data_IF_404944196837
#
_entry.id   IF_404944196837
#
_cell.length_a   1.000
_cell.length_b   1.000
_cell.length_c   1.000
_cell.angle_alpha   90.00
_cell.angle_beta   90.00
_cell.angle_gamma   90.00
#
_symmetry.space_group_name_H-M   'P 1'
#
loop_
_entity.id
_entity.type
_entity.pdbx_description
1 polymer ?
#
# COMPACT_ATOMS: atom_id res chain seq x y z
N UNK A 1 -28.81 37.42 12.53
CA UNK A 1 -27.92 36.26 11.09
C UNK A 1 -27.95 37.04 10.11
N UNK A 2 -26.39 36.77 9.99
CA UNK A 2 -25.92 37.28 8.87
C UNK A 2 -25.41 35.99 8.19
N UNK A 3 -26.21 36.04 6.87
CA UNK A 3 -25.83 34.73 5.87
C UNK A 3 -24.34 35.02 5.46
N UNK A 4 -23.75 33.63 5.46
CA UNK A 4 -22.57 33.52 5.46
C UNK A 4 -22.46 33.68 3.88
N UNK A 5 -21.71 35.16 3.17
CA UNK A 5 -21.32 35.48 2.16
C UNK A 5 -20.65 34.58 1.27
N UNK A 6 -20.81 34.11 -0.06
CA UNK A 6 -19.91 32.96 -0.41
C UNK A 6 -18.73 33.75 -1.21
N UNK A 7 -17.44 33.01 -1.16
CA UNK A 7 -15.90 33.94 -1.06
C UNK A 7 -16.31 34.57 -2.66
N UNK A 8 -17.00 34.31 -3.28
CA UNK A 8 -17.75 35.37 -4.94
C UNK A 8 -18.17 36.69 -4.30
N UNK A 9 -18.98 36.68 -3.64
CA UNK A 9 -19.57 37.95 -3.52
C UNK A 9 -18.69 38.60 -2.34
N UNK A 10 -18.01 38.25 -1.68
CA UNK A 10 -17.34 38.49 -0.84
C UNK A 10 -16.52 39.62 -1.46
N UNK A 11 -15.38 38.65 -2.21
CA UNK A 11 -14.33 39.27 -3.38
C UNK A 11 -14.93 40.13 -4.40
N UNK A 12 -16.32 39.88 -4.87
CA UNK A 12 -16.77 41.09 -5.75
C UNK A 12 -16.73 42.57 -4.88
N UNK A 13 -16.88 42.11 -3.86
CA UNK A 13 -17.92 43.48 -2.51
C UNK A 13 -16.65 43.81 -2.58
N UNK A 14 -15.30 43.58 -2.26
CA UNK A 14 -14.25 44.03 -1.64
C UNK A 14 -13.51 45.18 -2.72
N UNK A 15 -13.70 44.12 -3.96
CA UNK A 15 -13.17 44.81 -5.23
C UNK A 15 -13.79 45.83 -5.60
N UNK A 16 -14.91 45.57 -5.59
CA UNK A 16 -16.22 47.36 -5.85
C UNK A 16 -16.06 48.35 -4.76
N UNK A 17 -16.07 47.90 -3.90
CA UNK A 17 -15.65 48.96 -2.54
C UNK A 17 -14.44 49.69 -2.40
N UNK A 18 -13.55 48.70 -3.16
CA UNK A 18 -11.91 49.46 -3.29
C UNK A 18 -12.44 50.79 -4.72
N UNK A 19 -12.90 50.06 -5.65
CA UNK A 19 -12.91 50.91 -7.00
C UNK A 19 -13.86 52.05 -6.44
N UNK A 20 -15.05 52.18 -6.00
CA UNK A 20 -15.71 53.52 -5.51
C UNK A 20 -14.95 54.30 -4.35
N UNK A 21 -14.52 53.56 -3.53
CA UNK A 21 -13.66 54.40 -3.13
C UNK A 21 -12.19 55.25 -3.11
N UNK A 22 -11.64 54.54 -4.50
CA UNK A 22 -10.65 55.03 -5.15
C UNK A 22 -11.34 56.54 -5.59
N UNK A 23 -12.62 55.82 -6.45
CA UNK A 23 -13.32 56.99 -7.45
C UNK A 23 -13.82 58.12 -6.38
N UNK A 24 -14.32 57.98 -5.39
CA UNK A 24 -14.33 58.62 -4.22
C UNK A 24 -13.61 60.02 -4.28
N UNK A 25 -12.32 59.36 -3.39
CA UNK A 25 -11.23 59.85 -3.32
C UNK A 25 -10.81 60.86 -4.48
N UNK A 26 -10.87 60.43 -5.69
CA UNK A 26 -10.44 60.89 -6.70
C UNK A 26 -11.01 62.36 -7.06
N UNK A 27 -12.84 61.97 -7.28
CA UNK A 27 -13.32 63.18 -6.94
C UNK A 27 -13.29 64.17 -5.81
N UNK A 28 -13.43 63.70 -4.74
CA UNK A 28 -13.18 64.76 -3.50
C UNK A 28 -11.69 65.72 -3.73
N UNK A 29 -10.53 64.83 -4.14
CA UNK A 29 -9.86 65.58 -4.47
C UNK A 29 -9.57 67.01 -5.38
N UNK A 30 -10.08 66.17 -6.05
CA UNK A 30 -10.68 67.14 -7.76
C UNK A 30 -10.98 68.66 -7.21
N UNK A 31 -12.53 68.30 -6.78
CA UNK A 31 -13.10 68.98 -6.16
C UNK A 31 -12.49 69.95 -4.87
N UNK A 32 -11.12 69.29 -4.45
CA UNK A 32 -10.72 70.14 -3.55
C UNK A 32 -9.54 71.15 -4.11
N UNK A 33 -9.31 70.22 -5.15
CA UNK A 33 -7.93 71.41 -6.11
C UNK A 33 -8.56 72.78 -6.60
N UNK A 34 -9.56 72.14 -7.57
CA UNK A 34 -10.61 73.13 -8.00
C UNK A 34 -11.24 74.38 -6.88
N UNK A 35 -11.58 73.81 -5.47
CA UNK A 35 -12.11 75.03 -4.89
C UNK A 35 -10.71 75.54 -4.45
N UNK A 36 -9.31 75.19 -4.22
CA UNK A 36 -8.49 76.03 -3.83
C UNK A 36 -7.86 76.56 -4.91
N UNK A 37 -7.66 76.84 -6.09
CA UNK A 37 -7.32 77.14 -7.43
C UNK A 37 -8.47 78.12 -7.31
N UNK A 38 -9.26 78.12 -7.09
CA UNK A 38 -10.51 79.25 -7.03
C UNK A 38 -10.42 80.47 -6.35
N UNK A 39 -9.82 79.90 -4.51
CA UNK A 39 -9.92 80.61 -4.12
C UNK A 39 -8.60 81.70 -3.87
N UNK A 40 -7.65 81.23 -4.43
CA UNK A 40 -5.81 81.43 -4.30
C UNK A 40 -5.88 82.35 -5.21
N UNK A 41 -6.42 82.48 -6.58
CA UNK A 41 -6.57 83.58 -7.74
C UNK A 41 -7.65 84.77 -7.24
N UNK A 42 -7.74 84.52 -6.43
CA UNK A 42 -9.45 85.47 -5.30
C UNK A 42 -8.64 86.84 -5.00
N UNK A 43 -7.01 86.49 -4.63
CA UNK A 43 -6.40 87.45 -3.28
C UNK A 43 -5.58 88.38 -4.00
N UNK A 44 -5.46 89.04 -5.08
CA UNK A 44 -4.83 89.85 -6.29
C UNK A 44 -5.52 90.77 -7.10
N UNK A 45 -6.24 91.02 -6.68
CA UNK A 45 -6.37 91.93 -7.35
C UNK A 45 -7.83 93.32 -6.28
N UNK A 46 -7.53 94.37 -5.46
CA UNK A 46 -8.08 95.43 -5.14
C UNK A 46 -8.56 96.34 -6.17
N UNK A 47 -9.33 96.44 -7.04
CA UNK A 47 -10.02 97.09 -7.74
C UNK A 47 -11.84 96.99 -7.58
N UNK A 48 -12.21 98.44 -7.93
CA UNK A 48 -13.65 98.21 -7.43
C UNK A 48 -14.85 97.67 -8.28
N UNK A 49 -15.94 96.48 -7.85
CA UNK A 49 -16.57 95.86 -8.48
C UNK A 49 -16.81 96.61 -9.61
N UNK A 50 -17.02 96.16 -11.17
CA UNK A 50 -18.16 96.33 -11.97
C UNK A 50 -19.10 95.30 -11.87
N UNK A 51 -20.22 95.76 -12.65
CA UNK A 51 -21.28 94.85 -12.47
C UNK A 51 -21.73 93.37 -13.50
N UNK A 52 -20.36 93.33 -14.27
CA UNK A 52 -20.22 91.68 -14.88
C UNK A 52 -19.92 90.42 -13.91
N UNK A 53 -19.15 90.86 -12.95
CA UNK A 53 -18.64 89.90 -11.86
C UNK A 53 -19.94 88.71 -11.23
N UNK A 54 -20.88 88.73 -11.63
CA UNK A 54 -22.17 88.26 -10.97
C UNK A 54 -22.08 86.59 -12.43
N UNK A 55 -22.26 87.60 -13.47
CA UNK A 55 -22.08 86.77 -14.95
C UNK A 55 -20.80 85.72 -14.71
N UNK A 56 -19.77 85.71 -14.58
CA UNK A 56 -18.78 84.91 -14.13
C UNK A 56 -18.99 83.72 -13.26
N UNK A 57 -19.45 84.39 -12.11
CA UNK A 57 -19.75 83.54 -11.02
C UNK A 57 -20.99 82.42 -11.41
N UNK A 58 -21.75 83.05 -11.53
CA UNK A 58 -22.97 82.00 -12.76
C UNK A 58 -21.95 80.80 -13.15
N UNK A 59 -21.79 81.16 -14.14
CA UNK A 59 -21.11 80.53 -15.24
C UNK A 59 -19.81 79.47 -14.58
N UNK A 60 -19.14 80.21 -14.00
CA UNK A 60 -18.15 79.16 -12.84
C UNK A 60 -19.26 77.73 -12.22
N UNK A 61 -20.21 78.88 -11.24
CA UNK A 61 -21.07 77.66 -10.24
C UNK A 61 -21.69 76.21 -11.22
N UNK A 62 -22.27 76.75 -12.59
CA UNK A 62 -22.66 75.78 -13.33
C UNK A 62 -21.80 74.98 -14.23
N UNK A 63 -20.53 75.40 -14.53
CA UNK A 63 -19.06 74.54 -15.00
C UNK A 63 -18.84 73.85 -13.56
N UNK A 64 -18.83 73.92 -12.51
CA UNK A 64 -18.66 72.91 -11.50
C UNK A 64 -19.77 71.91 -11.37
N UNK A 65 -20.92 72.36 -11.26
CA UNK A 65 -21.97 71.54 -11.47
C UNK A 65 -21.66 70.69 -12.01
N UNK A 66 -21.82 70.73 -13.45
CA UNK A 66 -21.95 70.01 -14.68
C UNK A 66 -20.06 68.55 -14.66
N UNK A 67 -19.84 69.42 -14.38
CA UNK A 67 -18.33 68.43 -13.59
C UNK A 67 -18.47 67.55 -13.16
N UNK A 68 -19.20 68.23 -11.71
CA UNK A 68 -19.37 67.11 -10.98
C UNK A 68 -20.77 66.06 -11.04
N UNK A 69 -21.53 66.46 -12.04
CA UNK A 69 -22.34 65.66 -11.62
C UNK A 69 -21.53 64.74 -13.17
N UNK A 70 -21.21 64.90 -13.67
CA UNK A 70 -20.28 64.13 -15.19
C UNK A 70 -19.24 63.08 -14.39
N UNK A 71 -19.01 63.66 -13.35
CA UNK A 71 -17.82 62.82 -12.26
C UNK A 71 -18.77 61.96 -11.85
N UNK A 72 -20.10 61.79 -11.08
CA UNK A 72 -20.60 60.78 -10.22
C UNK A 72 -21.44 59.75 -11.21
N UNK A 73 -21.92 60.53 -12.65
CA UNK A 73 -22.28 59.67 -13.18
C UNK A 73 -21.01 58.53 -13.65
N UNK A 74 -19.98 59.39 -14.15
CA UNK A 74 -19.04 58.44 -14.69
C UNK A 74 -18.53 57.50 -13.55
N UNK A 75 -18.46 57.81 -12.07
CA UNK A 75 -18.16 56.73 -11.41
C UNK A 75 -19.19 55.70 -10.99
N UNK A 76 -20.30 55.73 -10.87
CA UNK A 76 -21.70 54.73 -11.33
C UNK A 76 -21.16 53.98 -12.39
N UNK A 77 -21.22 54.32 -13.46
CA UNK A 77 -20.69 53.57 -14.49
C UNK A 77 -19.66 52.55 -14.48
N UNK A 78 -18.50 53.31 -13.79
CA UNK A 78 -17.47 52.57 -14.02
C UNK A 78 -17.47 51.71 -12.68
N UNK A 79 -18.02 51.51 -11.47
CA UNK A 79 -18.22 51.25 -10.66
C UNK A 79 -19.23 49.89 -10.97
N UNK A 80 -20.10 50.24 -11.59
CA UNK A 80 -21.45 49.36 -11.59
C UNK A 80 -20.56 48.05 -12.80
N UNK A 81 -20.23 48.10 -14.25
CA UNK A 81 -18.89 47.58 -14.68
C UNK A 81 -18.43 47.12 -14.17
N UNK A 82 -16.79 47.64 -13.12
CA UNK A 82 -16.40 46.67 -12.38
C UNK A 82 -16.96 45.51 -11.59
N UNK A 83 -18.06 45.49 -10.71
CA UNK A 83 -18.57 44.82 -9.97
C UNK A 83 -19.00 43.97 -10.89
N UNK A 84 -19.86 44.04 -11.97
CA UNK A 84 -20.31 42.93 -13.28
C UNK A 84 -19.31 42.06 -13.82
N UNK A 85 -18.37 42.97 -13.87
CA UNK A 85 -17.06 41.61 -14.83
C UNK A 85 -16.59 41.26 -13.77
N UNK A 86 -16.02 41.64 -12.34
CA UNK A 86 -15.55 41.21 -10.98
C UNK A 86 -16.04 40.13 -10.73
N UNK A 87 -18.20 40.19 -10.99
CA UNK A 87 -18.87 38.56 -10.42
C UNK A 87 -18.78 37.78 -11.18
N UNK A 88 -18.61 37.86 -12.56
CA UNK A 88 -18.67 36.79 -14.03
C UNK A 88 -16.97 36.23 -13.73
N UNK A 89 -15.70 37.12 -13.46
CA UNK A 89 -14.65 36.41 -13.26
C UNK A 89 -14.19 35.57 -12.12
N UNK A 90 -14.73 36.07 -11.36
CA UNK A 90 -15.09 35.29 -9.43
C UNK A 90 -15.58 34.61 -9.80
N UNK A 91 -17.04 34.19 -10.64
CA UNK A 91 -17.69 33.25 -10.69
C UNK A 91 -17.04 32.08 -11.31
N UNK A 92 -16.09 31.95 -12.86
CA UNK A 92 -15.68 31.30 -13.45
C UNK A 92 -14.10 31.39 -12.75
N UNK A 93 -13.63 31.69 -12.34
CA UNK A 93 -12.01 31.31 -11.64
C UNK A 93 -12.58 30.04 -10.09
N UNK A 94 -13.50 30.62 -9.57
CA UNK A 94 -13.81 29.91 -7.96
C UNK A 94 -14.66 28.55 -8.57
N UNK A 95 -14.93 28.17 -9.91
CA UNK A 95 -16.01 27.58 -10.03
C UNK A 95 -15.36 26.06 -10.45
N UNK A 96 -13.99 25.87 -10.83
CA UNK A 96 -13.30 24.64 -10.98
C UNK A 96 -13.10 24.32 -9.07
N UNK A 97 -12.90 24.79 -8.40
CA UNK A 97 -12.67 24.90 -6.74
C UNK A 97 -13.62 23.76 -6.20
N UNK A 98 -15.25 24.61 -6.31
CA UNK A 98 -16.19 24.03 -5.80
C UNK A 98 -16.41 22.20 -6.43
N UNK A 99 -16.19 22.44 -8.21
CA UNK A 99 -16.13 20.99 -8.17
C UNK A 99 -15.35 19.90 -7.37
N UNK A 100 -14.01 20.49 -7.46
CA UNK A 100 -13.02 19.70 -6.80
C UNK A 100 -13.34 19.41 -5.24
N UNK A 101 -14.28 20.11 -4.66
CA UNK A 101 -14.47 20.13 -3.28
C UNK A 101 -15.70 18.95 -3.23
N UNK A 102 -16.70 19.55 -3.93
CA UNK A 102 -17.99 18.38 -4.53
C UNK A 102 -17.26 17.11 -4.60
N UNK A 103 -16.46 16.81 -5.63
CA UNK A 103 -15.52 15.41 -5.87
C UNK A 103 -15.14 14.80 -4.27
N UNK A 104 -14.53 15.79 -3.56
CA UNK A 104 -13.27 15.36 -2.92
C UNK A 104 -14.85 14.71 -1.70
N UNK A 105 -15.81 15.66 -1.58
CA UNK A 105 -17.00 15.28 -0.58
C UNK A 105 -17.93 13.87 -0.56
N UNK A 106 -17.71 13.56 -1.94
CA UNK A 106 -18.13 12.57 -2.43
C UNK A 106 -17.17 10.86 -2.31
N UNK A 107 -16.04 11.68 -2.10
CA UNK A 107 -15.13 10.49 -1.81
C UNK A 107 -15.03 9.40 -0.83
N UNK A 108 -15.46 8.19 -0.46
CA UNK A 108 -15.38 7.54 0.27
C UNK A 108 -14.56 6.32 0.19
N UNK A 109 -14.99 5.58 1.14
CA UNK A 109 -13.53 3.93 1.00
C UNK A 109 -14.50 3.10 -0.40
N UNK A 110 -15.48 3.27 -0.47
CA UNK A 110 -16.34 2.58 -1.44
C UNK A 110 -16.27 2.83 -2.60
N UNK A 111 -16.04 4.36 -2.59
CA UNK A 111 -15.95 5.38 -4.22
C UNK A 111 -14.78 6.13 -4.40
N UNK A 112 -14.00 5.26 -4.13
CA UNK A 112 -12.22 5.85 -4.56
C UNK A 112 -12.12 5.85 -6.16
N UNK A 113 -12.43 5.46 -7.45
CA UNK A 113 -12.62 5.19 -8.12
C UNK A 113 -12.84 7.09 -9.14
N UNK A 114 -13.39 7.92 -8.86
CA UNK A 114 -14.25 9.06 -9.05
C UNK A 114 -12.81 10.02 -9.00
N UNK A 115 -12.21 10.57 -10.24
CA UNK A 115 -11.22 11.56 -10.53
C UNK A 115 -11.89 13.00 -10.45
N UNK A 116 -10.61 13.68 -9.97
CA UNK A 116 -10.54 15.44 -9.86
C UNK A 116 -10.39 15.48 -11.36
N UNK A 117 -11.40 16.46 -12.22
CA UNK A 117 -11.23 16.41 -13.50
C UNK A 117 -9.84 17.85 -13.89
N UNK A 118 -9.36 17.07 -14.51
CA UNK A 118 -8.28 17.92 -15.26
C UNK A 118 -8.67 18.65 -16.17
N UNK A 119 -8.35 20.71 -16.19
CA UNK A 119 -8.75 21.35 -16.89
C UNK A 119 -7.76 21.40 -17.90
N UNK A 120 -7.45 21.85 -19.23
CA UNK A 120 -6.92 22.34 -20.36
C UNK A 120 -6.89 23.57 -20.24
N UNK A 121 -6.13 24.88 -20.60
CA UNK A 121 -4.77 24.46 -20.28
C UNK A 121 -4.42 24.46 -18.69
N UNK A 122 -2.72 23.42 -18.69
CA UNK A 122 -2.45 23.19 -17.57
C UNK A 122 -2.14 24.59 -16.48
N UNK A 123 -2.36 24.86 -15.34
CA UNK A 123 -2.62 25.86 -14.68
C UNK A 123 -2.48 24.99 -13.39
N UNK A 124 -2.18 26.22 -12.32
CA UNK A 124 -1.56 25.48 -10.61
C UNK A 124 -3.19 24.65 -9.98
N UNK A 125 -4.14 24.94 -10.62
CA UNK A 125 -5.62 23.99 -10.58
C UNK A 125 -5.15 22.48 -11.06
N UNK A 126 -4.96 22.54 -12.00
CA UNK A 126 -4.57 20.87 -13.28
C UNK A 126 -3.14 20.20 -12.60
N UNK A 127 -2.09 21.65 -11.87
CA UNK A 127 -1.44 20.58 -10.71
C UNK A 127 -1.86 20.00 -9.90
N UNK A 128 -2.47 21.07 -9.09
CA UNK A 128 -3.28 20.63 -8.01
C UNK A 128 -4.35 19.31 -7.94
N UNK A 129 -5.13 18.92 -9.11
CA UNK A 129 -6.17 18.11 -9.69
C UNK A 129 -5.03 16.89 -9.74
N UNK A 130 -3.89 17.11 -10.67
CA UNK A 130 -3.03 16.05 -11.09
C UNK A 130 -2.79 15.21 -9.25
N UNK A 131 -1.98 16.32 -8.63
CA UNK A 131 -1.71 15.65 -7.25
C UNK A 131 -2.55 15.29 -6.08
N UNK A 132 -3.85 15.78 -6.46
CA UNK A 132 -5.08 14.44 -5.88
C UNK A 132 -5.55 13.45 -6.31
N UNK A 133 -5.59 13.63 -7.51
CA UNK A 133 -5.50 12.40 -8.25
C UNK A 133 -4.55 11.13 -8.17
N UNK A 134 -3.05 11.57 -8.20
CA UNK A 134 -2.04 10.36 -7.82
C UNK A 134 -2.22 10.14 -6.12
N UNK A 135 -2.18 11.22 -5.08
CA UNK A 135 -2.70 10.47 -3.47
C UNK A 135 -4.13 9.68 -3.98
N UNK A 136 -4.88 9.86 -4.37
CA UNK A 136 -5.99 8.65 -4.35
C UNK A 136 -5.97 7.37 -4.91
N UNK A 137 -4.55 7.53 -6.11
CA UNK A 137 -4.55 5.98 -6.65
C UNK A 137 -3.54 5.57 -6.16
N UNK A 138 -2.61 6.29 -4.85
CA UNK A 138 -1.42 5.20 -3.65
C UNK A 138 -2.63 4.92 -2.81
N UNK A 139 -4.12 5.74 -2.30
CA UNK A 139 -4.66 5.16 -1.38
C UNK A 139 -5.59 3.78 -2.18
N UNK A 140 -5.93 4.04 -3.02
CA UNK A 140 -6.21 2.53 -3.67
C UNK A 140 -5.44 1.53 -3.58
N UNK A 141 -4.57 1.57 -4.61
CA UNK A 141 -3.66 0.55 -4.08
C UNK A 141 -3.19 0.03 -2.64
N UNK A 142 -2.95 0.93 -1.97
CA UNK A 142 -3.37 0.24 -0.59
C UNK A 142 -4.37 0.14 -0.10
N UNK A 143 -5.15 0.13 -0.05
CA UNK A 143 -6.65 -0.80 0.32
C UNK A 143 -6.67 -2.15 -0.62
N UNK A 144 -6.19 -2.24 -2.02
CA UNK A 144 -6.65 -3.70 -2.93
C UNK A 144 -5.30 -4.04 -2.37
N UNK A 145 -4.29 -4.15 -2.08
CA UNK A 145 -2.98 -4.39 -1.16
C UNK A 145 -3.42 -5.14 0.07
N UNK A 146 -4.06 -4.31 0.85
CA UNK A 146 -4.84 -4.19 2.39
C UNK A 146 -5.89 -5.61 1.95
N UNK A 147 -6.55 -5.49 0.84
CA UNK A 147 -7.82 -6.40 0.75
C UNK A 147 -7.00 -7.55 0.78
N UNK A 148 -6.02 -8.17 -0.17
CA UNK A 148 -5.40 -9.09 -1.12
C UNK A 148 -4.32 -9.91 0.07
N UNK A 149 -4.47 -8.97 1.51
CA UNK A 149 -3.30 -9.57 2.47
C UNK A 149 -4.70 -10.45 3.18
N UNK A 150 -6.00 -9.77 3.29
CA UNK A 150 -6.85 -9.79 4.64
C UNK A 150 -7.82 -10.83 4.15
N UNK A 151 -6.96 -11.51 2.70
CA UNK A 151 -8.16 -12.53 1.90
C UNK A 151 -6.96 -13.78 1.64
N UNK A 152 -6.09 -13.46 1.68
CA UNK A 152 -5.09 -14.53 1.65
C UNK A 152 -4.93 -15.01 3.58
N UNK A 153 -5.13 -14.21 4.38
CA UNK A 153 -5.40 -14.45 5.58
C UNK A 153 -6.44 -15.36 6.28
N UNK A 154 -8.36 -14.97 5.56
CA UNK A 154 -9.05 -15.70 5.95
C UNK A 154 -8.83 -17.13 4.95
N UNK A 155 -7.88 -17.21 3.29
CA UNK A 155 -7.98 -18.77 2.95
C UNK A 155 -6.93 -19.34 4.08
N UNK A 156 -6.14 -18.52 4.45
CA UNK A 156 -5.01 -19.34 5.32
C UNK A 156 -5.53 -20.12 6.59
N UNK A 157 -6.53 -19.01 7.11
CA UNK A 157 -7.10 -19.81 8.29
C UNK A 157 -8.15 -20.81 8.43
N UNK A 158 -9.06 -20.71 6.97
CA UNK A 158 -9.69 -21.83 6.62
C UNK A 158 -9.28 -23.15 6.17
N UNK A 159 -8.15 -23.08 5.82
CA UNK A 159 -7.31 -23.97 5.07
C UNK A 159 -6.96 -25.25 6.37
N UNK A 160 -6.13 -24.32 7.45
CA UNK A 160 -5.34 -24.43 8.88
C UNK A 160 -6.91 -25.62 9.42
N UNK A 161 -7.96 -24.80 9.47
CA UNK A 161 -8.73 -25.26 9.90
C UNK A 161 -9.55 -26.69 9.53
N UNK A 162 -9.10 -27.10 8.28
CA UNK A 162 -9.55 -27.89 6.99
C UNK A 162 -8.55 -28.69 7.26
N UNK A 163 -7.06 -28.70 7.78
CA UNK A 163 -6.02 -29.85 7.87
C UNK A 163 -5.72 -29.94 8.81
N UNK A 164 -6.50 -29.67 10.09
CA UNK A 164 -6.45 -30.26 11.40
C UNK A 164 -7.88 -30.82 12.11
N UNK A 165 -8.93 -30.40 11.08
CA UNK A 165 -10.32 -31.71 11.12
C UNK A 165 -9.97 -32.77 10.45
N UNK A 166 -9.04 -32.75 9.25
CA UNK A 166 -8.69 -34.66 8.84
C UNK A 166 -8.49 -35.32 10.01
N UNK A 167 -7.16 -35.09 10.50
CA UNK A 167 -6.45 -36.46 11.74
C UNK A 167 -7.64 -36.14 13.08
N UNK A 168 -8.06 -35.09 13.19
CA UNK A 168 -9.14 -35.19 14.31
C UNK A 168 -10.48 -36.54 13.80
N UNK A 169 -10.88 -36.37 12.74
CA UNK A 169 -11.31 -36.95 12.14
C UNK A 169 -11.42 -38.74 11.77
N UNK A 170 -10.03 -38.58 11.44
CA UNK A 170 -9.34 -40.11 11.35
C UNK A 170 -9.07 -40.63 13.02
N UNK A 171 -9.14 -39.87 13.93
CA UNK A 171 -9.08 -40.76 15.10
C UNK A 171 -10.30 -40.79 15.46
N UNK A 172 -11.44 -39.92 15.20
CA UNK A 172 -12.37 -40.14 15.84
C UNK A 172 -13.11 -41.30 15.49
N UNK A 173 -13.02 -41.87 13.93
CA UNK A 173 -13.65 -42.90 13.13
C UNK A 173 -12.46 -44.10 13.70
N UNK A 174 -10.93 -44.18 13.97
CA UNK A 174 -10.23 -44.74 14.68
C UNK A 174 -11.19 -45.99 15.49
N UNK A 175 -11.03 -44.84 16.67
CA UNK A 175 -12.13 -44.91 17.86
C UNK A 175 -13.53 -45.64 17.56
N UNK A 176 -14.37 -45.17 16.87
CA UNK A 176 -15.94 -45.01 16.92
C UNK A 176 -15.63 -46.49 16.22
N UNK A 177 -15.05 -46.76 14.88
CA UNK A 177 -15.18 -48.39 14.07
C UNK A 177 -14.59 -49.41 15.12
N UNK A 178 -13.55 -49.05 15.61
CA UNK A 178 -12.78 -50.09 16.42
C UNK A 178 -13.25 -50.65 18.16
N UNK A 179 -14.44 -49.64 18.61
CA UNK A 179 -15.11 -49.91 19.72
C UNK A 179 -16.87 -49.84 18.90
N UNK A 180 -17.06 -50.15 17.76
CA UNK A 180 -18.24 -50.44 17.48
C UNK A 180 -18.71 -52.18 17.67
N UNK A 181 -17.53 -52.60 17.78
CA UNK A 181 -17.31 -54.45 17.95
C UNK A 181 -16.74 -54.81 19.18
N UNK A 182 -16.40 -56.11 19.50
CA UNK A 182 -15.63 -57.11 20.33
C UNK A 182 -14.27 -56.90 20.11
N UNK A 183 -13.57 -55.44 19.93
CA UNK A 183 -11.81 -55.76 19.76
C UNK A 183 -10.99 -56.18 20.11
N UNK A 184 -10.19 -57.12 19.41
CA UNK A 184 -9.16 -57.72 19.81
C UNK A 184 -7.97 -57.19 20.66
N UNK A 185 -7.27 -57.73 21.28
CA UNK A 185 -5.33 -56.74 21.25
C UNK A 185 -4.81 -56.18 20.16
N UNK A 186 -4.82 -56.91 19.20
CA UNK A 186 -4.55 -56.52 18.19
C UNK A 186 -5.00 -55.41 17.37
N UNK A 187 -6.34 -55.14 16.91
CA UNK A 187 -7.07 -53.88 16.78
C UNK A 187 -7.19 -53.05 17.65
N UNK A 188 -6.94 -53.37 19.08
CA UNK A 188 -6.66 -52.22 20.07
C UNK A 188 -5.70 -51.50 20.11
N UNK A 189 -4.08 -52.12 19.37
CA UNK A 189 -2.91 -51.94 19.34
C UNK A 189 -2.56 -51.09 17.91
N UNK A 190 -3.63 -51.74 16.86
CA UNK A 190 -3.47 -50.74 15.47
C UNK A 190 -4.18 -49.54 15.22
N UNK A 191 -5.49 -49.30 16.19
CA UNK A 191 -5.91 -48.22 16.52
C UNK A 191 -4.99 -47.10 17.29
N UNK A 192 -4.45 -47.46 18.30
CA UNK A 192 -3.72 -46.70 18.68
C UNK A 192 -1.92 -46.17 17.79
N UNK A 193 -1.59 -46.98 16.85
CA UNK A 193 -1.00 -46.78 16.06
C UNK A 193 -1.40 -45.51 14.76
N UNK A 194 -2.51 -46.26 14.76
CA UNK A 194 -3.23 -44.96 13.51
C UNK A 194 -3.60 -43.53 14.62
N UNK A 195 -4.22 -43.07 16.03
CA UNK A 195 -4.12 -42.42 16.67
C UNK A 195 -2.49 -41.49 16.43
N UNK A 196 -1.67 -42.80 17.22
CA UNK A 196 -0.55 -41.74 17.43
C UNK A 196 0.30 -41.06 15.98
N UNK A 197 -0.13 -41.68 14.71
CA UNK A 197 0.16 -41.27 13.17
C UNK A 197 -0.62 -40.05 13.05
N UNK A 198 -2.00 -39.93 13.90
CA UNK A 198 -2.64 -39.02 13.66
C UNK A 198 -2.35 -37.30 14.19
N UNK A 199 -2.11 -37.64 15.58
CA UNK A 199 -1.52 -37.04 16.81
C UNK A 199 0.06 -36.44 16.21
N UNK A 200 0.94 -36.74 15.52
CA UNK A 200 1.82 -36.84 14.79
C UNK A 200 1.81 -35.57 13.69
N UNK A 201 0.85 -35.93 12.93
CA UNK A 201 0.51 -35.07 12.05
C UNK A 201 -0.35 -34.02 12.40
N UNK A 202 -0.89 -33.82 12.84
CA UNK A 202 -1.99 -32.58 13.98
C UNK A 202 -0.73 -31.73 14.35
N UNK A 203 0.43 -32.16 15.17
CA UNK A 203 1.44 -31.44 15.86
C UNK A 203 2.44 -30.92 14.57
N UNK A 204 2.52 -31.71 13.55
CA UNK A 204 3.61 -30.90 12.73
C UNK A 204 3.03 -29.55 12.32
N UNK A 205 1.52 -30.20 11.81
CA UNK A 205 0.69 -29.13 11.28
C UNK A 205 0.68 -27.51 12.20
N UNK A 206 0.22 -27.83 13.37
CA UNK A 206 0.23 -27.19 15.10
C UNK A 206 0.96 -26.39 14.45
N UNK A 207 2.86 -26.71 14.48
CA UNK A 207 4.08 -26.20 14.97
C UNK A 207 4.17 -25.57 13.45
N UNK A 208 3.99 -25.79 12.62
CA UNK A 208 3.91 -24.96 11.06
C UNK A 208 3.34 -23.95 11.24
N UNK A 209 1.73 -23.55 11.68
CA UNK A 209 1.76 -22.92 12.08
C UNK A 209 1.89 -21.71 13.03
N UNK A 210 2.41 -22.22 13.98
CA UNK A 210 3.25 -21.39 14.75
C UNK A 210 4.51 -20.73 14.15
N UNK A 211 5.29 -21.57 13.52
CA UNK A 211 6.15 -20.88 12.51
C UNK A 211 5.79 -19.80 11.84
N UNK A 212 5.10 -19.87 10.52
CA UNK A 212 4.33 -19.18 9.78
C UNK A 212 4.05 -17.63 10.56
N UNK A 213 3.47 -17.86 11.89
CA UNK A 213 3.17 -17.04 12.77
C UNK A 213 4.03 -16.19 13.18
N UNK A 214 5.19 -16.54 13.96
CA UNK A 214 6.07 -16.08 14.27
C UNK A 214 7.04 -15.04 13.31
N UNK A 215 7.21 -15.81 12.45
CA UNK A 215 8.12 -15.40 11.22
C UNK A 215 7.27 -13.68 10.73
N UNK A 216 6.44 -13.62 11.15
CA UNK A 216 5.80 -12.37 10.45
C UNK A 216 5.10 -11.30 11.97
N UNK A 217 5.65 -11.91 13.20
CA UNK A 217 5.39 -11.10 14.86
C UNK A 217 6.39 -10.26 14.88
N UNK A 218 7.46 -9.73 14.28
CA UNK A 218 8.85 -9.36 15.38
C UNK A 218 10.13 -9.64 15.20
N UNK A 219 10.91 -9.00 15.70
CA UNK A 219 12.58 -8.90 15.54
C UNK A 219 12.98 -10.17 15.81
N UNK A 220 13.57 -11.34 15.18
CA UNK A 220 14.10 -12.41 15.68
C UNK A 220 15.45 -12.42 16.77
N UNK A 221 15.39 -13.29 17.48
CA UNK A 221 16.78 -13.17 18.57
C UNK A 221 17.72 -14.03 17.53
N UNK A 222 18.89 -13.48 16.53
CA UNK A 222 19.30 -13.34 16.00
C UNK A 222 20.97 -14.10 16.73
N UNK A 223 21.58 -14.97 16.08
CA UNK A 223 22.22 -15.78 16.91
C UNK A 223 23.73 -16.23 16.00
N UNK A 224 25.14 -16.21 16.19
CA UNK A 224 25.89 -16.71 15.38
C UNK A 224 25.50 -18.21 14.86
N UNK A 225 25.78 -18.36 13.43
CA UNK A 225 25.07 -19.88 13.62
C UNK A 225 26.09 -20.45 12.28
N UNK A 226 26.46 -21.40 12.17
CA UNK A 226 26.64 -21.84 10.71
C UNK A 226 25.73 -22.92 9.97
N UNK A 227 25.37 -22.39 8.91
CA UNK A 227 24.29 -23.26 7.85
C UNK A 227 25.04 -24.78 7.80
N UNK A 228 26.27 -24.97 7.65
CA UNK A 228 27.05 -26.07 7.61
C UNK A 228 26.56 -27.32 8.54
N UNK A 229 26.66 -26.63 9.95
CA UNK A 229 26.13 -27.73 10.90
C UNK A 229 24.55 -27.98 11.37
N UNK A 230 24.17 -26.82 10.70
CA UNK A 230 22.58 -27.15 10.78
C UNK A 230 22.39 -27.96 9.82
N UNK A 231 22.84 -27.79 8.26
CA UNK A 231 22.48 -28.78 7.31
C UNK A 231 23.01 -30.03 7.96
N UNK A 232 23.98 -30.30 8.72
CA UNK A 232 24.51 -31.74 8.97
C UNK A 232 23.60 -32.53 10.17
N UNK A 233 23.11 -31.80 10.79
CA UNK A 233 22.38 -32.26 11.82
C UNK A 233 20.74 -32.85 10.96
N UNK A 234 20.29 -31.80 9.95
CA UNK A 234 19.10 -32.12 9.43
C UNK A 234 19.17 -33.55 8.08
N UNK A 235 20.64 -33.94 7.69
CA UNK A 235 21.13 -34.63 6.86
C UNK A 235 21.07 -35.96 7.98
N UNK A 236 21.68 -35.72 9.22
CA UNK A 236 21.61 -36.99 9.92
C UNK A 236 20.53 -37.59 10.47
N UNK A 237 19.53 -36.62 10.66
CA UNK A 237 18.12 -36.91 10.97
C UNK A 237 16.95 -37.65 9.27
N UNK A 238 18.03 -37.16 8.64
CA UNK A 238 16.55 -37.53 7.30
C UNK A 238 17.97 -39.04 6.76
N UNK A 239 18.86 -39.59 7.19
CA UNK A 239 19.49 -40.81 6.73
C UNK A 239 18.76 -41.96 6.25
N UNK A 240 17.89 -42.38 8.29
CA UNK A 240 17.15 -43.63 8.17
C UNK A 240 16.49 -43.81 6.91
N UNK A 241 15.25 -42.50 6.76
CA UNK A 241 14.11 -42.43 5.93
C UNK A 241 14.63 -42.21 4.59
N UNK A 242 15.98 -41.71 4.49
CA UNK A 242 16.44 -41.88 2.44
C UNK A 242 16.55 -43.58 2.80
N UNK A 243 16.98 -44.14 3.73
CA UNK A 243 17.83 -45.38 3.25
C UNK A 243 16.37 -46.51 3.15
N UNK A 244 15.45 -46.25 3.68
CA UNK A 244 13.41 -46.62 3.82
C UNK A 244 13.48 -46.32 2.34
N UNK A 245 13.60 -44.88 2.02
CA UNK A 245 12.84 -44.73 0.64
C UNK A 245 13.82 -45.48 -0.91
N UNK A 246 15.05 -45.87 0.03
CA UNK A 246 15.84 -45.97 -0.77
C UNK A 246 16.43 -45.18 -2.34
N UNK A 247 16.39 -43.63 -1.67
CA UNK A 247 16.97 -42.27 -2.20
C UNK A 247 18.62 -42.55 -1.96
N UNK A 248 19.76 -42.43 -2.79
CA UNK A 248 21.06 -41.55 -2.39
C UNK A 248 21.08 -40.03 -1.55
N UNK A 249 21.35 -40.14 -0.59
CA UNK A 249 21.52 -39.18 0.36
C UNK A 249 23.30 -38.38 0.10
N UNK A 250 23.33 -37.49 -0.25
CA UNK A 250 25.12 -36.61 -0.31
C UNK A 250 24.96 -35.30 -0.44
N UNK A 251 25.75 -35.23 0.87
CA UNK A 251 25.92 -33.92 1.11
C UNK A 251 27.88 -33.44 0.95
N UNK A 252 27.67 -32.29 0.27
CA UNK A 252 28.75 -31.09 0.11
C UNK A 252 28.78 -29.86 1.30
N UNK A 253 29.35 -29.91 2.72
CA UNK A 253 28.68 -29.17 3.60
C UNK A 253 30.25 -28.42 3.88
N UNK A 254 29.93 -26.96 3.27
CA UNK A 254 31.18 -26.14 3.22
C UNK A 254 30.57 -25.12 4.43
N UNK A 255 31.49 -24.32 5.14
CA UNK A 255 31.49 -23.23 6.33
C UNK A 255 30.31 -22.07 5.65
N UNK A 256 29.35 -22.36 6.16
CA UNK A 256 28.25 -21.27 5.36
C UNK A 256 28.26 -20.08 6.97
N UNK A 257 28.68 -19.47 7.81
CA UNK A 257 28.66 -18.48 8.73
C UNK A 257 27.40 -18.07 8.69
N UNK A 258 26.67 -17.49 9.36
CA UNK A 258 25.56 -16.67 9.08
C UNK A 258 24.88 -16.02 10.84
N UNK A 259 23.79 -14.77 11.15
CA UNK A 259 23.33 -14.46 11.94
C UNK A 259 21.84 -14.91 11.93
N UNK A 260 21.34 -15.72 12.95
CA UNK A 260 19.88 -15.90 12.70
C UNK A 260 19.33 -16.69 14.40
N UNK A 261 18.04 -17.04 13.86
CA UNK A 261 17.63 -17.69 15.22
C UNK A 261 17.72 -19.14 14.50
N UNK A 262 18.34 -20.09 15.83
CA UNK A 262 19.02 -21.48 15.34
C UNK A 262 17.29 -22.23 15.05
N UNK A 263 16.79 -22.48 16.08
CA UNK A 263 15.72 -23.18 15.92
C UNK A 263 14.88 -22.89 14.72
N UNK A 264 14.76 -21.90 14.00
CA UNK A 264 13.77 -21.73 12.68
C UNK A 264 15.12 -22.13 11.78
N UNK A 265 16.09 -22.12 11.66
CA UNK A 265 17.01 -22.43 10.32
C UNK A 265 17.47 -24.03 10.83
N UNK A 266 17.56 -24.30 11.49
CA UNK A 266 17.22 -26.45 12.08
C UNK A 266 15.61 -26.51 11.01
N UNK A 267 14.80 -25.69 11.37
CA UNK A 267 13.72 -26.15 10.49
C UNK A 267 13.53 -25.93 9.23
N UNK A 268 14.17 -25.23 8.75
CA UNK A 268 13.93 -24.78 7.48
C UNK A 268 14.63 -25.56 6.77
N UNK A 269 16.26 -26.63 7.08
CA UNK A 269 17.31 -27.34 6.74
C UNK A 269 16.15 -28.50 6.50
N UNK A 270 15.46 -29.01 7.75
CA UNK A 270 14.67 -30.39 8.00
C UNK A 270 13.48 -30.09 7.19
N UNK A 271 12.97 -29.07 6.30
CA UNK A 271 11.48 -29.09 5.84
C UNK A 271 11.95 -29.00 4.03
N UNK A 272 13.39 -28.59 3.93
CA UNK A 272 14.05 -29.11 2.63
C UNK A 272 14.23 -30.03 2.39
N UNK A 273 14.94 -30.94 3.16
CA UNK A 273 14.97 -32.00 3.62
C UNK A 273 13.84 -33.22 3.46
N UNK A 274 12.86 -32.94 4.26
CA UNK A 274 11.58 -34.04 4.03
C UNK A 274 10.91 -33.41 2.73
N UNK A 275 11.01 -32.43 2.17
CA UNK A 275 10.36 -32.03 0.77
C UNK A 275 11.01 -32.96 -0.16
N UNK A 276 12.39 -32.83 -0.23
CA UNK A 276 13.01 -33.48 -0.94
C UNK A 276 13.11 -35.29 -1.24
N UNK A 277 12.05 -35.54 -0.01
CA UNK A 277 12.68 -36.71 0.55
C UNK A 277 11.54 -37.59 -0.12
N UNK A 278 10.30 -37.04 0.15
CA UNK A 278 8.71 -37.38 0.15
C UNK A 278 8.57 -36.91 -1.50
N UNK A 279 9.09 -36.25 -2.40
CA UNK A 279 8.79 -36.13 -3.44
C UNK A 279 9.87 -36.92 -4.46
N UNK A 280 10.83 -37.78 -3.99
CA UNK A 280 11.50 -38.72 -4.46
C UNK A 280 11.13 -39.92 -4.98
N UNK A 281 11.70 -40.94 -5.55
CA UNK A 281 11.43 -42.08 -6.02
C UNK A 281 12.54 -42.88 -5.38
N UNK A 282 12.43 -44.40 -5.63
CA UNK A 282 13.44 -45.42 -5.11
C UNK A 282 14.11 -45.52 -6.17
N UNK A 283 15.73 -44.95 -5.99
CA UNK A 283 16.91 -45.09 -6.43
C UNK A 283 17.48 -43.88 -7.31
N UNK A 284 16.62 -42.72 -6.59
CA UNK A 284 16.61 -41.51 -6.93
C UNK A 284 17.82 -40.93 -5.83
N UNK A 285 18.17 -39.31 -6.10
CA UNK A 285 19.39 -38.86 -5.00
C UNK A 285 18.82 -37.53 -4.89
N UNK A 286 19.24 -37.00 -3.64
CA UNK A 286 19.10 -35.98 -3.00
C UNK A 286 20.77 -35.05 -2.50
N UNK A 287 20.77 -34.10 -3.25
CA UNK A 287 22.21 -33.94 -2.79
C UNK A 287 22.03 -32.17 -1.99
N UNK A 288 22.77 -32.59 -0.65
CA UNK A 288 22.49 -31.19 0.50
C UNK A 288 24.04 -30.19 -0.12
N UNK A 289 24.09 -28.97 -0.47
CA UNK A 289 25.43 -28.03 -0.56
C UNK A 289 24.98 -26.84 0.83
N UNK A 290 26.41 -26.29 1.36
CA UNK A 290 26.31 -24.92 1.98
C UNK A 290 27.84 -24.50 1.56
N UNK A 291 27.71 -22.83 1.60
CA UNK A 291 29.01 -22.47 1.33
C UNK A 291 28.63 -20.64 1.01
N UNK A 292 29.70 -20.67 0.91
CA UNK A 292 29.78 -19.40 0.68
C UNK A 292 29.81 -18.51 -1.06
N UNK A 293 28.63 -17.61 -1.52
CA UNK A 293 28.94 -17.55 -2.66
C UNK A 293 28.61 -16.07 -2.77
N UNK A 294 29.48 -15.31 -3.69
CA UNK A 294 29.08 -13.22 -3.92
C UNK A 294 29.18 -12.79 -2.70
N UNK A 295 29.45 -12.71 -1.47
CA UNK A 295 29.70 -12.33 -0.04
C UNK A 295 28.36 -12.92 0.32
N UNK A 296 27.26 -14.02 0.57
CA UNK A 296 26.20 -14.37 0.97
C UNK A 296 26.56 -15.96 1.54
N UNK A 297 26.03 -16.52 2.36
CA UNK A 297 26.18 -18.00 2.62
C UNK A 297 24.55 -18.56 1.84
N UNK A 298 24.75 -19.91 1.56
CA UNK A 298 23.79 -20.26 0.80
C UNK A 298 23.68 -22.08 1.42
N UNK A 299 22.18 -22.13 1.51
CA UNK A 299 22.18 -23.97 1.68
C UNK A 299 21.30 -24.14 0.04
N UNK A 300 21.58 -25.54 0.28
CA UNK A 300 20.97 -26.00 -1.64
C UNK A 300 20.61 -27.10 -1.14
N UNK A 301 19.71 -27.44 -1.60
CA UNK A 301 18.95 -28.65 -1.48
C UNK A 301 18.53 -29.48 -3.22
N UNK A 302 19.10 -30.43 -3.64
CA UNK A 302 18.79 -30.99 -5.56
C UNK A 302 18.01 -32.22 -5.12
N UNK A 303 16.99 -32.11 -5.73
CA UNK A 303 16.19 -33.70 -5.33
C UNK A 303 15.81 -34.15 -7.04
N UNK A 304 15.67 -35.46 -7.43
CA UNK A 304 15.20 -36.26 -8.17
C UNK A 304 13.72 -36.41 -7.83
N UNK A 305 12.75 -36.21 -8.43
CA UNK A 305 11.17 -36.32 -8.43
C UNK A 305 10.50 -36.12 -9.61
N UNK A 306 9.32 -35.70 -9.57
CA UNK A 306 8.37 -35.97 -10.71
C UNK A 306 8.97 -34.00 -11.08
N UNK A 307 8.49 -34.27 -12.75
CA UNK A 307 8.47 -32.90 -13.34
C UNK A 307 7.39 -32.07 -12.90
N UNK A 308 8.28 -30.80 -12.59
CA UNK A 308 7.40 -29.37 -12.17
C UNK A 308 7.45 -28.74 -13.42
N UNK A 309 6.15 -27.62 -13.45
CA UNK A 309 5.67 -27.05 -14.55
C UNK A 309 6.58 -25.89 -13.83
N UNK A 310 7.19 -25.36 -14.86
CA UNK A 310 8.12 -23.77 -14.92
C UNK A 310 6.87 -22.85 -13.98
N UNK A 311 5.80 -23.06 -14.72
CA UNK A 311 4.32 -22.21 -14.39
C UNK A 311 3.95 -21.78 -12.97
N UNK A 312 4.22 -23.37 -12.31
CA UNK A 312 3.75 -24.06 -11.03
C UNK A 312 4.65 -23.81 -9.53
N UNK A 313 6.12 -23.76 -10.53
CA UNK A 313 7.13 -23.55 -9.54
C UNK A 313 7.26 -22.78 -8.55
N UNK A 314 6.80 -21.41 -8.37
CA UNK A 314 6.17 -20.29 -7.77
C UNK A 314 5.22 -20.80 -6.59
N UNK A 315 4.17 -21.56 -6.81
CA UNK A 315 2.92 -22.08 -6.06
C UNK A 315 3.39 -22.88 -5.09
N UNK A 316 4.46 -23.59 -5.34
CA UNK A 316 5.07 -24.22 -4.15
C UNK A 316 5.42 -24.05 -2.52
N UNK A 317 5.75 -22.52 -3.16
CA UNK A 317 5.86 -21.53 -1.72
C UNK A 317 4.60 -21.20 -1.31
N UNK A 318 3.33 -21.20 -2.26
CA UNK A 318 1.91 -21.11 -0.83
C UNK A 318 1.44 -21.76 -0.09
N UNK A 319 1.04 -21.93 0.93
CA UNK A 319 1.01 -22.61 2.20
C UNK A 319 -0.05 -23.19 1.67
N UNK A 320 -0.30 -24.81 1.88
CA UNK A 320 -1.46 -25.61 1.65
C UNK A 320 -1.52 -26.04 0.22
N UNK A 321 -0.25 -25.53 -0.79
CA UNK A 321 -0.85 -25.94 -2.29
C UNK A 321 0.56 -26.92 -2.15
N UNK A 322 -0.18 -28.08 -3.09
CA UNK A 322 0.72 -29.17 -3.48
C UNK A 322 0.95 -29.76 -4.80
N UNK A 323 1.86 -30.00 -5.11
CA UNK A 323 1.96 -30.30 -6.39
C UNK A 323 1.33 -31.63 -7.22
N UNK A 324 1.21 -31.20 -8.50
CA UNK A 324 0.37 -32.47 -8.96
C UNK A 324 0.24 -34.11 -9.14
N UNK A 325 0.84 -34.35 -8.28
CA UNK A 325 1.59 -35.64 -7.51
C UNK A 325 1.14 -36.00 -6.74
N UNK A 326 -0.73 -36.78 -7.07
CA UNK A 326 -1.54 -37.40 -6.01
C UNK A 326 -1.22 -38.14 -5.06
N UNK A 327 -1.40 -38.47 -4.10
CA UNK A 327 -1.10 -39.41 -2.68
C UNK A 327 -0.38 -39.41 -1.86
N UNK A 328 0.95 -38.25 -1.66
CA UNK A 328 1.64 -37.83 -0.94
C UNK A 328 1.24 -37.83 0.14
N UNK A 329 0.95 -37.70 1.66
CA UNK A 329 0.66 -37.64 2.91
C UNK A 329 1.48 -36.09 3.35
N UNK A 330 0.88 -35.33 3.54
CA UNK A 330 1.49 -33.80 4.00
C UNK A 330 0.33 -32.41 3.74
N UNK A 331 0.75 -31.48 4.96
CA UNK A 331 0.14 -30.32 4.82
C UNK A 331 -0.07 -29.28 3.85
N UNK A 332 0.80 -29.00 2.79
CA UNK A 332 1.18 -28.10 1.58
C UNK A 332 1.95 -26.97 2.88
N UNK A 333 2.78 -27.69 4.14
CA UNK A 333 3.09 -26.31 4.74
C UNK A 333 4.58 -25.99 4.74
N UNK A 334 5.65 -27.09 3.96
CA UNK A 334 7.11 -27.45 4.36
C UNK A 334 7.59 -26.17 3.82
N UNK A 335 7.64 -26.13 2.18
CA UNK A 335 8.13 -24.99 1.69
C UNK A 335 7.59 -23.98 1.58
N UNK A 336 6.42 -23.31 2.67
CA UNK A 336 6.01 -21.79 2.64
C UNK A 336 6.44 -21.85 3.91
N UNK A 337 6.55 -22.46 5.26
CA UNK A 337 7.72 -22.63 6.27
C UNK A 337 9.05 -22.08 5.93
N UNK A 338 9.87 -22.59 4.62
CA UNK A 338 11.25 -22.28 4.30
C UNK A 338 11.08 -20.86 3.82
N UNK A 339 9.87 -20.32 2.93
CA UNK A 339 10.14 -19.24 2.59
C UNK A 339 10.03 -18.32 3.86
N UNK A 340 9.03 -18.45 4.75
CA UNK A 340 8.50 -17.55 5.80
C UNK A 340 9.82 -17.73 6.83
N UNK A 341 10.54 -18.26 6.53
CA UNK A 341 12.14 -18.34 7.27
C UNK A 341 13.10 -17.23 7.13
N UNK A 342 13.18 -17.89 5.77
CA UNK A 342 14.42 -17.00 4.81
C UNK A 342 13.70 -15.52 4.78
N UNK A 343 12.50 -15.18 4.53
CA UNK A 343 12.15 -13.76 4.52
C UNK A 343 12.58 -12.92 5.83
N UNK A 344 11.72 -13.97 7.31
CA UNK A 344 12.02 -13.24 8.31
C UNK A 344 13.64 -13.31 9.00
N UNK A 345 14.92 -14.15 7.80
CA UNK A 345 16.23 -13.30 8.01
C UNK A 345 17.01 -12.93 7.49
N UNK A 346 15.94 -11.98 6.45
CA UNK A 346 15.77 -11.20 5.21
C UNK A 346 16.84 -11.82 3.90
N UNK A 347 16.86 -13.26 3.90
CA UNK A 347 17.08 -13.74 3.03
C UNK A 347 16.59 -13.50 1.70
N UNK A 348 17.32 -14.49 0.43
CA UNK A 348 16.24 -14.85 -0.82
C UNK A 348 16.28 -16.59 -0.57
N UNK A 349 15.44 -16.90 -1.35
CA UNK A 349 15.18 -17.92 -1.69
C UNK A 349 14.85 -18.28 -3.47
N UNK A 350 15.59 -19.42 -4.37
CA UNK A 350 15.38 -19.31 -5.47
C UNK A 350 14.90 -20.78 -5.67
N UNK A 351 14.41 -21.31 -6.38
CA UNK A 351 14.01 -22.42 -6.54
C UNK A 351 13.81 -22.48 -8.59
N UNK A 352 14.64 -23.98 -9.28
CA UNK A 352 14.58 -24.45 -11.13
C UNK A 352 13.82 -25.47 -10.49
N UNK A 353 12.94 -25.71 -11.65
CA UNK A 353 12.59 -27.32 -12.13
C UNK A 353 13.43 -27.39 -12.86
N UNK A 354 14.08 -29.11 -12.53
CA UNK A 354 15.13 -29.67 -13.14
C UNK A 354 14.48 -30.56 -14.33
N UNK A 355 15.37 -30.37 -15.78
CA UNK A 355 14.69 -30.95 -16.83
C UNK A 355 14.06 -32.40 -16.66
N UNK A 356 15.43 -33.16 -15.26
CA UNK A 356 15.18 -34.42 -15.45
C UNK A 356 13.98 -35.21 -14.72
N UNK A 357 13.41 -33.67 -14.07
CA UNK A 357 12.72 -34.16 -12.70
C UNK A 357 13.22 -33.57 -11.37
N UNK A 358 12.02 -33.42 -10.62
CA UNK A 358 12.78 -32.90 -9.43
C UNK A 358 13.01 -31.40 -9.07
N UNK A 359 13.46 -30.57 -8.24
CA UNK A 359 13.84 -29.31 -7.85
C UNK A 359 15.23 -29.14 -7.24
N UNK A 360 15.16 -27.98 -7.84
CA UNK A 360 16.58 -27.37 -7.06
C UNK A 360 16.56 -26.22 -6.26
N UNK A 361 16.04 -26.06 -4.96
CA UNK A 361 16.22 -25.14 -3.92
C UNK A 361 17.44 -24.46 -3.82
N UNK A 362 17.63 -23.46 -3.87
CA UNK A 362 18.94 -22.40 -3.17
C UNK A 362 18.31 -21.41 -2.38
N UNK A 363 18.71 -21.47 -0.78
CA UNK A 363 18.34 -20.19 0.05
C UNK A 363 19.52 -19.75 0.49
N UNK A 364 19.71 -17.97 0.42
CA UNK A 364 20.58 -17.34 0.61
C UNK A 364 20.68 -16.07 1.49
N UNK A 365 21.24 -16.40 2.71
CA UNK A 365 20.95 -15.39 3.69
C UNK A 365 22.21 -14.95 3.65
N UNK A 366 22.45 -13.80 4.54
CA UNK A 366 23.63 -12.62 4.59
C UNK A 366 24.68 -13.38 5.55
N UNK A 367 25.76 -13.22 5.44
CA UNK A 367 27.07 -13.20 6.06
C UNK A 367 27.04 -13.01 7.56
N UNK A 368 26.90 -13.68 8.67
CA UNK A 368 27.04 -13.18 10.19
C UNK A 368 28.55 -12.82 10.33
#
# INVERSE_FOLDING_TARGET
>A
MIRRLTARSRLTLAYTGLVLGAGFLLVALTYLLLWRGLHTTGVVRHEPAVPGDTLADRLRDEAVSELLTGALISLLVVTTFVGLTGWLVAGRILRPIRTMSETANRLSAENLSERVPVRQPADELATLAATINGMLDRIQQGIAERDRILDSQRLFVANAAHELRTPLTTMRTAVDVTLDGEPDRAELVAMAGDIAVAIDTSQRTLDGLLILARSQAGPLRRMPVDLAEVAAAAVTDAADRAADGAVDLRADLRPAPTSGEPVLLERMAGNLLDNALRYNHAGGHVTVSSGTAGGRVFLQVVNTGPPVAPDEEWRLFEPFVRGASDGTRGAGLGLSIVQAIVLAHDGEISSAARLTGGLDITVHLHRG
#
